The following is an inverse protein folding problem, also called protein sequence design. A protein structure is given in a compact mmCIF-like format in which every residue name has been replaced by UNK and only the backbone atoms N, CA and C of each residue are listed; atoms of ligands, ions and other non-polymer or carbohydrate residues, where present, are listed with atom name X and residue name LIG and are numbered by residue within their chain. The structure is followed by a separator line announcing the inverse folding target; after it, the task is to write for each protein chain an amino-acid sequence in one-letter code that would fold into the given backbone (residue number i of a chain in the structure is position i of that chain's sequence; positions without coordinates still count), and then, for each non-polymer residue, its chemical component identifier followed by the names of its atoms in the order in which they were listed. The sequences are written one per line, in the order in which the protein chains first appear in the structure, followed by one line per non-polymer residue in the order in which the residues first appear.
data_IF_957280060178
#
_entry.id   IF_957280060178
#
_cell.length_a   1.000
_cell.length_b   1.000
_cell.length_c   1.000
_cell.angle_alpha   90.00
_cell.angle_beta   90.00
_cell.angle_gamma   90.00
#
_symmetry.space_group_name_H-M   'P 1'
#
loop_
_entity.id
_entity.type
_entity.pdbx_description
1 polymer ?
#
# COMPACT_ATOMS: atom_id res chain seq x y z
N UNK A 1 -4.82 -13.31 -61.33
CA UNK A 1 -4.00 -12.23 -60.37
C UNK A 1 -5.29 -11.96 -59.20
N UNK A 2 -4.45 -12.35 -58.52
CA UNK A 2 -4.91 -12.34 -57.20
C UNK A 2 -4.38 -11.36 -56.27
N UNK A 3 -5.59 -10.09 -55.98
CA UNK A 3 -4.67 -9.00 -55.09
C UNK A 3 -4.39 -9.53 -53.35
N UNK A 4 -3.56 -9.79 -52.78
CA UNK A 4 -3.80 -9.71 -51.61
C UNK A 4 -3.24 -8.28 -51.15
N UNK A 5 -4.72 -8.04 -50.21
CA UNK A 5 -4.47 -6.64 -50.00
C UNK A 5 -4.05 -6.75 -48.15
N UNK A 6 -2.53 -7.02 -48.00
CA UNK A 6 -2.14 -6.81 -46.65
C UNK A 6 -3.19 -5.40 -45.87
N UNK A 7 -3.66 -6.34 -45.12
CA UNK A 7 -3.92 -5.62 -43.91
C UNK A 7 -2.91 -5.33 -42.97
N UNK A 8 -2.18 -3.69 -43.33
CA UNK A 8 -1.75 -3.46 -42.32
C UNK A 8 -2.28 -2.93 -41.19
N UNK A 9 -2.24 -3.65 -40.05
CA UNK A 9 -2.46 -3.30 -38.59
C UNK A 9 -1.21 -2.06 -38.45
N UNK A 10 -1.94 -0.82 -38.92
CA UNK A 10 -1.36 0.56 -38.20
C UNK A 10 -1.64 0.39 -36.62
N UNK A 11 -0.41 0.12 -36.08
CA UNK A 11 -0.58 0.29 -34.42
C UNK A 11 -0.80 1.18 -34.11
N UNK A 12 -1.74 2.22 -34.08
CA UNK A 12 -1.89 3.05 -33.07
C UNK A 12 -1.96 3.28 -31.80
N UNK A 13 -0.59 3.93 -31.86
CA UNK A 13 0.01 3.87 -30.31
C UNK A 13 -1.27 4.67 -29.39
N UNK A 14 -1.06 3.79 -28.05
CA UNK A 14 -2.23 5.08 -27.43
C UNK A 14 -1.78 5.91 -27.25
N UNK A 15 -2.82 7.24 -27.42
CA UNK A 15 -2.13 8.73 -27.04
C UNK A 15 -2.08 8.97 -25.82
N UNK A 16 -2.57 7.92 -24.78
CA UNK A 16 -2.86 8.39 -23.10
C UNK A 16 -1.66 7.97 -22.41
N UNK A 17 -0.54 7.00 -23.35
CA UNK A 17 0.88 6.44 -22.17
C UNK A 17 1.73 7.72 -22.82
N UNK A 18 1.85 8.41 -21.64
CA UNK A 18 3.56 9.12 -21.95
C UNK A 18 4.65 8.87 -21.75
N UNK A 19 5.60 9.78 -22.55
CA UNK A 19 6.84 8.61 -22.77
C UNK A 19 7.82 7.56 -20.84
N UNK A 20 7.06 8.69 -19.72
CA UNK A 20 7.57 7.59 -18.26
C UNK A 20 6.54 8.05 -18.13
N UNK A 21 6.04 7.09 -17.20
CA UNK A 21 4.98 6.69 -16.18
C UNK A 21 5.38 7.76 -14.72
N UNK A 22 4.43 8.42 -14.13
CA UNK A 22 4.27 9.10 -12.88
C UNK A 22 4.91 7.65 -11.89
N UNK A 23 5.84 8.33 -11.17
CA UNK A 23 6.18 7.77 -9.48
C UNK A 23 5.16 7.41 -8.98
N UNK A 24 5.21 6.57 -8.45
CA UNK A 24 4.11 6.40 -7.45
C UNK A 24 4.40 7.28 -5.80
N UNK A 25 5.43 8.05 -5.99
CA UNK A 25 5.49 9.27 -4.82
C UNK A 25 4.25 10.54 -5.45
N UNK A 26 4.68 10.28 -7.23
CA UNK A 26 3.99 11.70 -7.94
C UNK A 26 2.67 11.06 -7.93
N UNK A 27 2.04 10.32 -8.02
CA UNK A 27 0.98 9.74 -7.74
C UNK A 27 0.46 9.75 -6.78
N UNK A 28 0.91 9.31 -5.71
CA UNK A 28 0.19 10.39 -4.17
C UNK A 28 0.58 11.20 -3.89
N UNK A 29 1.31 12.48 -4.10
CA UNK A 29 1.53 13.30 -3.63
C UNK A 29 -0.14 14.51 -4.95
N UNK A 30 -0.12 13.91 -6.16
CA UNK A 30 -1.20 14.57 -6.82
C UNK A 30 -2.65 13.67 -6.12
N UNK A 31 -2.88 12.91 -5.85
CA UNK A 31 -3.82 12.41 -4.89
C UNK A 31 -4.36 12.73 -3.78
N UNK A 32 -3.18 13.47 -3.43
CA UNK A 32 -2.80 14.46 -1.79
C UNK A 32 -3.83 15.87 -1.86
N UNK A 33 -3.85 16.26 -3.40
CA UNK A 33 -4.32 18.13 -3.77
C UNK A 33 -5.88 17.55 -3.05
N UNK A 34 -6.37 18.15 -2.75
CA UNK A 34 -7.99 18.16 -2.66
C UNK A 34 -8.42 18.55 -4.16
N UNK A 35 -7.98 19.72 -4.38
CA UNK A 35 -8.63 20.00 -5.88
C UNK A 35 -8.29 19.02 -6.55
N UNK A 36 -7.26 18.33 -7.05
CA UNK A 36 -6.70 17.54 -8.37
C UNK A 36 -7.66 15.98 -8.01
N UNK A 37 -7.98 15.51 -6.52
CA UNK A 37 -8.93 14.34 -6.07
C UNK A 37 -10.32 14.84 -6.63
N UNK A 38 -10.97 16.10 -6.55
CA UNK A 38 -12.21 16.46 -6.70
C UNK A 38 -12.29 16.16 -8.51
N UNK A 39 -11.27 17.27 -9.22
CA UNK A 39 -11.38 16.96 -10.28
C UNK A 39 -11.21 15.35 -10.93
N UNK A 40 -10.62 14.26 -9.93
CA UNK A 40 -10.79 12.84 -10.37
C UNK A 40 -12.13 12.33 -10.52
N UNK A 41 -12.78 12.87 -8.92
CA UNK A 41 -14.27 12.53 -8.56
C UNK A 41 -15.14 12.96 -9.51
N UNK A 42 -15.41 13.73 -9.55
CA UNK A 42 -15.94 14.52 -10.65
C UNK A 42 -16.08 14.04 -12.34
N UNK A 43 -14.95 13.93 -13.17
CA UNK A 43 -14.87 12.82 -14.07
C UNK A 43 -15.18 11.68 -14.03
N UNK A 44 -14.98 10.63 -13.07
CA UNK A 44 -15.78 9.84 -12.26
C UNK A 44 -17.18 9.38 -12.22
N UNK A 45 -17.24 10.36 -12.13
CA UNK A 45 -18.94 11.00 -12.20
C UNK A 45 -19.60 10.92 -13.33
N UNK A 46 -18.61 11.98 -13.92
CA UNK A 46 -19.38 11.74 -15.58
C UNK A 46 -19.52 10.99 -16.76
N UNK A 47 -18.34 9.64 -16.09
CA UNK A 47 -18.61 8.40 -16.49
C UNK A 47 -19.78 7.32 -16.07
N UNK A 48 -20.49 7.87 -14.77
CA UNK A 48 -21.52 7.47 -14.59
C UNK A 48 -20.86 6.30 -12.64
N UNK A 49 -19.76 6.37 -12.35
CA UNK A 49 -18.87 5.33 -11.94
C UNK A 49 -18.42 6.25 -10.56
N UNK A 50 -18.13 5.48 -9.80
CA UNK A 50 -16.79 6.24 -8.40
C UNK A 50 -15.47 5.89 -8.74
N UNK A 51 -14.80 6.81 -8.07
CA UNK A 51 -13.16 6.72 -8.68
C UNK A 51 -12.29 5.37 -8.60
N UNK A 52 -13.08 4.41 -7.71
CA UNK A 52 -12.51 3.36 -7.62
C UNK A 52 -12.85 2.05 -8.76
N UNK A 53 -14.49 2.21 -9.14
CA UNK A 53 -15.35 2.01 -9.97
C UNK A 53 -14.50 2.42 -11.54
N UNK A 54 -13.90 3.18 -11.60
CA UNK A 54 -13.67 4.11 -12.85
C UNK A 54 -11.80 3.58 -13.31
N UNK A 55 -11.16 3.57 -11.62
CA UNK A 55 -9.88 3.16 -11.96
C UNK A 55 -10.06 1.18 -12.23
N UNK A 56 -10.35 0.36 -11.48
CA UNK A 56 -10.45 -1.30 -12.16
C UNK A 56 -11.58 -0.96 -13.61
N UNK A 57 -11.84 -0.66 -14.30
CA UNK A 57 -11.91 -0.25 -15.73
C UNK A 57 -11.04 0.08 -16.15
N UNK A 58 -10.41 0.82 -16.31
CA UNK A 58 -9.20 1.27 -16.50
C UNK A 58 -8.41 0.54 -16.51
N UNK A 59 -8.37 -0.51 -15.35
CA UNK A 59 -7.17 -1.49 -14.97
C UNK A 59 -7.53 -2.87 -15.82
N UNK A 60 -8.96 -2.92 -16.62
CA UNK A 60 -9.18 -3.97 -17.19
C UNK A 60 -8.44 -3.60 -18.38
N UNK A 61 -8.61 -2.46 -19.26
CA UNK A 61 -8.48 -2.05 -19.99
C UNK A 61 -6.54 -2.27 -20.58
N UNK A 62 -5.90 -2.24 -19.55
CA UNK A 62 -4.17 -1.72 -19.71
C UNK A 62 -3.94 -3.65 -19.97
N UNK A 63 -3.27 -3.80 -21.32
CA UNK A 63 -2.35 -4.95 -21.98
C UNK A 63 -1.22 -5.23 -21.95
N UNK A 64 -0.95 -6.28 -22.14
CA UNK A 64 0.56 -6.60 -21.83
C UNK A 64 1.67 -6.27 -23.10
N UNK A 65 1.21 -5.05 -23.88
CA UNK A 65 1.48 -4.54 -24.86
C UNK A 65 2.13 -3.08 -23.99
N UNK A 66 0.81 -2.89 -23.56
CA UNK A 66 1.42 -1.31 -22.51
C UNK A 66 2.24 -1.74 -21.49
N UNK A 67 2.57 -2.43 -21.04
CA UNK A 67 3.41 -2.73 -20.20
C UNK A 67 4.53 -2.82 -21.07
N UNK A 68 4.81 -3.78 -22.16
CA UNK A 68 6.10 -3.72 -22.40
C UNK A 68 6.48 -2.63 -23.04
N UNK A 69 5.80 -1.45 -23.13
CA UNK A 69 6.15 -0.11 -23.47
C UNK A 69 7.65 0.18 -22.59
N UNK A 70 7.53 -0.24 -21.02
CA UNK A 70 7.83 0.36 -20.00
C UNK A 70 8.71 -0.52 -19.57
N UNK A 71 8.44 -2.06 -19.78
CA UNK A 71 9.13 -2.88 -19.31
C UNK A 71 10.66 -2.80 -19.39
N UNK A 72 11.40 -2.29 -20.20
CA UNK A 72 12.84 -2.68 -20.65
C UNK A 72 13.61 -1.26 -19.86
N UNK A 73 12.74 -0.29 -19.54
CA UNK A 73 13.44 0.71 -18.58
C UNK A 73 13.48 0.85 -16.74
N UNK A 74 12.14 0.11 -16.89
CA UNK A 74 11.54 -0.52 -15.15
C UNK A 74 12.17 -1.79 -15.05
N UNK A 75 12.62 -3.03 -16.01
CA UNK A 75 13.16 -3.98 -15.39
C UNK A 75 14.87 -4.22 -14.96
N UNK A 76 15.63 -2.45 -15.66
CA UNK A 76 16.87 -2.14 -14.82
C UNK A 76 16.63 -1.85 -13.59
N UNK A 77 15.50 -1.27 -13.20
CA UNK A 77 15.35 -1.14 -11.42
C UNK A 77 15.75 -1.93 -10.58
N UNK A 78 15.27 -3.42 -11.23
CA UNK A 78 15.71 -4.84 -10.09
C UNK A 78 17.04 -5.16 -10.73
N UNK A 79 17.71 -5.97 -9.91
CA UNK A 79 18.98 -6.33 -9.66
C UNK A 79 19.00 -7.82 -10.46
N UNK A 80 20.20 -7.77 -11.95
CA UNK A 80 20.13 -8.94 -12.55
C UNK A 80 20.00 -10.04 -12.54
N UNK A 81 20.41 -10.80 -11.18
CA UNK A 81 20.01 -11.89 -10.38
C UNK A 81 18.50 -11.96 -9.95
N UNK A 82 17.58 -11.33 -9.90
CA UNK A 82 16.03 -11.39 -9.56
C UNK A 82 15.59 -12.16 -10.62
N UNK A 83 15.31 -13.39 -10.96
CA UNK A 83 14.40 -13.87 -12.33
C UNK A 83 13.23 -14.29 -11.74
N UNK A 84 12.78 -14.59 -10.21
CA UNK A 84 11.91 -15.30 -9.86
C UNK A 84 10.40 -14.54 -10.58
N UNK A 85 9.59 -15.65 -10.57
CA UNK A 85 8.55 -15.15 -11.01
C UNK A 85 7.56 -14.19 -10.24
N UNK A 86 7.62 -14.13 -9.26
CA UNK A 86 6.70 -13.55 -8.32
C UNK A 86 7.35 -11.77 -8.55
N UNK A 87 8.80 -11.79 -8.40
CA UNK A 87 9.28 -10.69 -8.37
C UNK A 87 9.01 -9.58 -9.58
N UNK A 88 9.14 -10.64 -10.87
CA UNK A 88 8.75 -10.10 -12.26
C UNK A 88 6.82 -9.21 -12.30
N UNK A 89 6.03 -10.59 -11.60
CA UNK A 89 4.66 -10.11 -12.11
C UNK A 89 4.10 -8.80 -10.88
N UNK A 90 4.85 -9.00 -10.07
CA UNK A 90 5.07 -7.50 -8.94
C UNK A 90 5.37 -6.27 -9.79
N UNK A 91 6.66 -6.78 -10.33
CA UNK A 91 6.63 -4.85 -11.20
C UNK A 91 5.60 -4.89 -12.51
N UNK A 92 5.25 -5.84 -12.93
CA UNK A 92 4.16 -6.01 -14.00
C UNK A 92 3.19 -5.27 -13.28
N UNK A 93 2.59 -5.67 -12.41
CA UNK A 93 1.44 -4.93 -11.59
C UNK A 93 1.69 -3.46 -11.22
N UNK A 94 3.27 -3.17 -10.68
CA UNK A 94 3.43 -1.96 -10.38
C UNK A 94 3.39 -0.77 -11.69
N UNK A 95 3.85 -1.58 -13.24
CA UNK A 95 3.70 -0.42 -14.24
C UNK A 95 2.08 -0.80 -14.23
N UNK A 96 1.32 -1.76 -14.61
CA UNK A 96 0.09 -1.54 -14.83
C UNK A 96 -0.67 -0.36 -13.94
N UNK A 97 -0.43 -0.35 -12.53
CA UNK A 97 -0.96 0.21 -11.99
C UNK A 97 -0.36 1.85 -11.93
N UNK A 98 0.76 2.16 -12.79
CA UNK A 98 1.03 3.42 -13.05
C UNK A 98 0.54 3.85 -14.61
N UNK A 99 0.31 2.80 -15.15
CA UNK A 99 -0.58 3.25 -16.35
C UNK A 99 -1.68 3.47 -16.18
N UNK A 100 -2.43 2.90 -15.48
CA UNK A 100 -3.91 3.33 -14.90
C UNK A 100 -3.60 5.02 -14.31
N UNK A 101 -3.39 4.96 -13.59
CA UNK A 101 -3.01 6.56 -12.77
C UNK A 101 -3.00 7.70 -13.75
N UNK A 102 -1.92 7.37 -14.58
CA UNK A 102 -1.78 8.09 -16.00
C UNK A 102 -2.85 8.40 -16.42
N UNK A 103 -3.22 7.82 -17.24
CA UNK A 103 -4.42 7.67 -18.08
C UNK A 103 -5.85 8.37 -17.08
N UNK A 104 -5.68 7.82 -15.95
CA UNK A 104 -7.02 9.11 -15.34
C UNK A 104 -6.70 10.55 -15.04
N UNK A 105 -5.49 10.72 -14.57
CA UNK A 105 -4.52 11.87 -14.50
C UNK A 105 -5.22 12.73 -15.71
N UNK A 106 -4.89 12.24 -16.93
CA UNK A 106 -5.03 12.19 -18.24
C UNK A 106 -6.33 12.52 -18.41
N UNK A 107 -7.62 12.04 -18.22
CA UNK A 107 -8.26 12.23 -18.48
C UNK A 107 -9.48 13.32 -17.75
N UNK A 108 -9.01 13.64 -16.57
CA UNK A 108 -9.51 14.39 -15.48
C UNK A 108 -8.43 16.18 -15.61
N UNK A 109 -7.89 16.09 -16.77
CA UNK A 109 -6.98 17.06 -16.53
C UNK A 109 -6.01 17.27 -15.53
N UNK A 110 -5.54 16.58 -14.77
CA UNK A 110 -5.28 16.22 -14.21
C UNK A 110 -3.31 16.49 -14.29
N UNK A 111 -2.64 17.68 -14.21
CA UNK A 111 -0.67 17.63 -14.73
C UNK A 111 -0.30 17.03 -13.19
N UNK A 112 0.40 15.78 -13.87
CA UNK A 112 1.40 15.28 -12.48
C UNK A 112 2.67 16.30 -13.19
N UNK A 113 3.35 16.99 -12.14
CA UNK A 113 4.65 17.56 -12.55
C UNK A 113 5.21 16.87 -11.70
N UNK A 114 6.97 15.89 -12.19
CA UNK A 114 7.87 15.83 -11.45
C UNK A 114 8.81 17.01 -10.82
N UNK A 115 7.86 18.09 -9.84
CA UNK A 115 8.63 18.04 -8.89
C UNK A 115 9.18 17.54 -7.98
N UNK A 116 10.92 17.98 -7.64
CA UNK A 116 11.24 17.26 -6.35
C UNK A 116 10.43 17.70 -5.33
N UNK A 117 9.76 16.77 -4.94
CA UNK A 117 8.71 16.57 -3.84
C UNK A 117 9.63 16.90 -2.36
N UNK A 118 10.27 18.16 -2.29
CA UNK A 118 10.41 18.21 -0.50
C UNK A 118 9.01 18.82 -0.03
N UNK A 119 8.51 17.10 0.37
CA UNK A 119 7.59 17.48 0.89
C UNK A 119 7.85 17.43 2.72
N UNK A 120 7.67 18.36 2.76
CA UNK A 120 8.08 18.84 4.59
C UNK A 120 7.45 17.77 5.60
N UNK A 121 8.65 16.40 5.91
CA UNK A 121 8.07 15.75 6.59
C UNK A 121 7.35 15.94 7.99
N UNK A 122 7.30 17.00 8.45
CA UNK A 122 6.61 17.09 9.37
C UNK A 122 5.28 17.77 9.58
N UNK A 123 4.23 17.78 8.47
CA UNK A 123 3.54 17.98 7.37
C UNK A 123 2.40 16.46 7.48
N UNK A 124 2.74 15.77 6.63
CA UNK A 124 2.79 14.45 6.49
C UNK A 124 2.52 13.68 7.64
N UNK A 125 3.39 13.62 8.44
CA UNK A 125 3.06 13.14 10.04
C UNK A 125 1.82 13.72 10.94
N UNK A 126 1.77 15.45 10.47
CA UNK A 126 0.88 16.11 11.47
C UNK A 126 -0.94 15.77 10.80
N UNK A 127 -0.91 15.53 9.48
CA UNK A 127 -1.82 15.11 8.73
C UNK A 127 -2.38 13.32 9.04
N UNK A 128 -1.31 12.55 9.26
CA UNK A 128 -1.97 11.04 10.27
C UNK A 128 -2.75 11.32 11.51
N UNK A 129 -3.62 10.37 11.21
CA UNK A 129 -4.54 10.38 12.38
C UNK A 129 -4.10 9.33 13.11
N UNK A 130 -3.07 9.68 14.34
CA UNK A 130 -2.62 8.55 15.36
C UNK A 130 -3.45 8.31 16.55
N UNK A 131 -4.72 8.74 16.42
CA UNK A 131 -5.10 8.33 17.80
C UNK A 131 -5.49 7.25 18.16
N UNK A 132 -6.07 5.98 17.06
CA UNK A 132 -5.81 4.92 17.48
C UNK A 132 -5.24 3.96 16.44
N UNK A 133 -4.15 4.20 16.18
CA UNK A 133 -3.39 3.41 15.28
C UNK A 133 -1.70 2.75 16.83
N UNK A 134 -1.99 1.59 15.98
CA UNK A 134 -1.30 0.84 17.05
C UNK A 134 0.49 1.29 16.42
N UNK A 135 0.90 1.06 17.79
CA UNK A 135 2.58 1.85 17.98
C UNK A 135 3.53 0.81 18.42
N UNK A 136 4.20 1.11 18.82
CA UNK A 136 5.25 0.47 19.29
C UNK A 136 6.90 1.31 19.59
N UNK A 137 7.59 1.52 20.48
CA UNK A 137 8.75 2.11 20.10
C UNK A 137 8.73 3.80 21.31
N UNK A 138 9.45 4.48 20.91
CA UNK A 138 10.31 5.58 21.58
C UNK A 138 9.17 7.03 20.98
N UNK A 139 8.29 7.54 21.78
CA UNK A 139 8.02 8.80 21.68
C UNK A 139 9.20 9.75 21.13
N UNK A 140 10.24 9.70 21.55
CA UNK A 140 11.23 10.46 21.31
C UNK A 140 12.63 9.80 20.10
N UNK A 141 11.62 9.26 19.61
CA UNK A 141 12.51 8.38 18.33
C UNK A 141 12.90 9.10 17.51
N UNK A 142 14.80 8.54 17.09
CA UNK A 142 15.17 9.50 15.98
C UNK A 142 14.33 8.77 14.60
N UNK A 143 13.89 7.47 14.25
CA UNK A 143 12.98 7.63 13.26
C UNK A 143 11.89 7.24 13.66
N UNK A 144 11.41 7.61 12.76
CA UNK A 144 9.53 7.39 12.49
C UNK A 144 9.35 6.51 11.58
N UNK A 145 8.36 5.37 11.61
CA UNK A 145 8.48 4.82 10.97
C UNK A 145 6.70 4.48 10.42
N UNK A 146 6.02 4.46 9.89
CA UNK A 146 4.24 4.32 9.36
C UNK A 146 4.45 3.48 8.54
N UNK A 147 3.71 2.10 8.23
CA UNK A 147 3.37 1.30 7.95
C UNK A 147 2.29 0.58 7.97
N UNK A 148 1.70 0.84 6.54
CA UNK A 148 0.41 0.45 5.96
C UNK A 148 0.64 -1.07 5.26
N UNK A 149 -0.41 -2.13 5.83
CA UNK A 149 -0.60 -3.12 6.28
C UNK A 149 -1.54 -3.70 6.16
N UNK A 150 -1.87 -5.40 5.51
CA UNK A 150 -2.66 -6.12 5.50
C UNK A 150 -2.26 -7.41 6.17
N UNK A 151 -3.17 -8.01 6.74
CA UNK A 151 -2.40 -9.52 7.56
C UNK A 151 -2.87 -10.90 6.41
N UNK A 152 -3.79 -10.57 5.32
CA UNK A 152 -3.94 -11.22 4.10
C UNK A 152 -2.75 -11.39 3.22
N UNK A 153 -2.11 -10.20 2.98
CA UNK A 153 -0.92 -9.92 2.23
C UNK A 153 0.65 -10.47 2.50
N UNK A 154 0.60 -12.11 1.64
CA UNK A 154 1.87 -12.51 1.39
C UNK A 154 2.94 -11.65 1.81
N UNK A 155 3.35 -10.31 1.47
CA UNK A 155 4.47 -9.59 1.05
C UNK A 155 4.54 -8.94 2.22
N UNK A 156 3.26 -8.61 3.33
CA UNK A 156 3.52 -8.06 4.54
C UNK A 156 3.88 -8.96 5.50
N UNK A 157 3.28 -10.06 5.50
CA UNK A 157 3.75 -11.45 6.05
C UNK A 157 5.18 -12.09 6.28
N UNK A 158 5.75 -11.75 4.59
CA UNK A 158 7.34 -12.24 5.04
C UNK A 158 8.07 -11.39 4.74
N UNK A 159 7.82 -9.60 4.78
CA UNK A 159 8.37 -8.82 5.47
C UNK A 159 8.35 -8.16 6.58
N UNK A 160 7.23 -8.74 7.66
CA UNK A 160 7.38 -8.87 9.29
C UNK A 160 7.87 -9.37 9.88
N UNK A 161 8.76 -10.34 9.43
CA UNK A 161 9.91 -11.28 10.35
C UNK A 161 11.21 -10.07 10.39
N UNK A 162 11.43 -9.65 9.33
CA UNK A 162 12.52 -8.54 9.47
C UNK A 162 12.07 -7.27 10.08
N UNK A 163 10.94 -6.32 9.74
CA UNK A 163 10.56 -5.44 10.65
C UNK A 163 10.56 -5.80 11.81
N UNK A 164 10.00 -6.75 12.46
CA UNK A 164 10.34 -7.34 13.98
C UNK A 164 11.74 -6.87 14.44
N UNK A 165 12.40 -7.79 13.69
CA UNK A 165 14.09 -8.13 14.29
C UNK A 165 14.80 -6.20 14.51
N UNK A 166 14.50 -5.74 13.06
CA UNK A 166 14.35 -4.22 13.22
C UNK A 166 13.74 -3.52 14.20
N UNK A 167 12.59 -3.67 14.72
CA UNK A 167 12.22 -2.58 16.15
C UNK A 167 12.70 -3.63 17.46
N UNK A 168 13.38 -4.83 17.25
CA UNK A 168 13.64 -5.61 18.09
C UNK A 168 15.01 -4.27 18.52
N UNK A 169 15.53 -4.66 17.54
CA UNK A 169 17.35 -3.97 17.08
C UNK A 169 17.33 -2.71 18.29
N UNK A 170 16.54 -1.84 17.26
CA UNK A 170 16.45 -0.27 18.04
C UNK A 170 15.26 -0.21 18.44
N UNK A 171 15.06 -0.56 19.54
CA UNK A 171 13.74 -0.49 20.44
C UNK A 171 13.36 0.96 21.19
N UNK A 172 14.25 1.71 21.41
CA UNK A 172 14.54 2.74 21.66
C UNK A 172 14.56 4.22 21.05
N UNK A 173 14.96 3.81 19.68
CA UNK A 173 15.53 4.57 18.58
C UNK A 173 14.16 4.74 17.33
N UNK A 174 13.54 3.79 17.39
CA UNK A 174 12.13 3.50 16.13
C UNK A 174 11.22 3.96 17.34
N UNK A 175 10.18 4.96 16.58
CA UNK A 175 8.50 4.87 16.89
C UNK A 175 8.03 4.74 15.17
N UNK A 176 7.51 2.53 15.85
CA UNK A 176 7.04 2.01 14.38
C UNK A 176 5.69 2.31 14.89
N UNK A 177 4.54 2.64 13.76
CA UNK A 177 3.13 3.02 14.22
C UNK A 177 2.64 1.96 12.91
N UNK A 178 1.64 1.01 12.72
CA UNK A 178 0.61 0.31 12.44
C UNK A 178 -0.60 1.17 11.82
N UNK A 179 -0.21 0.67 10.40
CA UNK A 179 -2.03 1.96 9.89
C UNK A 179 -2.49 0.74 8.71
N UNK A 180 -3.35 0.02 8.58
CA UNK A 180 -4.06 -0.83 8.58
C UNK A 180 -4.58 -0.18 6.73
N UNK A 181 -4.37 -1.22 5.89
CA UNK A 181 -4.68 -1.35 4.63
C UNK A 181 -5.00 -2.48 4.24
N UNK A 182 -6.58 -2.77 3.78
CA UNK A 182 -7.06 -4.06 3.53
C UNK A 182 -6.95 -4.01 2.09
N UNK A 183 -6.50 -5.17 1.80
CA UNK A 183 -6.53 -5.51 0.04
C UNK A 183 -7.71 -6.12 -0.79
N UNK A 184 -8.53 -6.63 0.24
CA UNK A 184 -10.26 -6.81 -0.03
C UNK A 184 -11.23 -5.66 1.41
N UNK A 185 -10.98 -4.48 0.53
CA UNK A 185 -11.33 -3.26 1.90
C UNK A 185 -12.73 -3.27 1.72
N UNK A 186 -13.59 -3.99 1.25
CA UNK A 186 -15.23 -3.57 1.43
C UNK A 186 -15.90 -5.01 2.09
N UNK A 187 -15.31 -6.21 1.77
CA UNK A 187 -16.08 -7.22 2.71
C UNK A 187 -15.69 -7.12 4.23
N UNK A 188 -16.44 -7.57 4.95
CA UNK A 188 -16.23 -7.66 6.28
C UNK A 188 -15.13 -8.48 6.76
N UNK A 189 -15.04 -9.60 6.24
CA UNK A 189 -14.70 -10.57 6.31
C UNK A 189 -12.80 -10.39 5.80
N UNK A 190 -12.96 -9.59 4.91
CA UNK A 190 -11.66 -9.17 4.41
C UNK A 190 -10.84 -8.08 5.62
N UNK A 191 -12.14 -7.29 6.46
CA UNK A 191 -11.38 -6.52 7.15
C UNK A 191 -11.59 -6.91 8.39
N UNK A 192 -11.66 -8.49 9.08
CA UNK A 192 -11.77 -8.82 10.17
C UNK A 192 -10.34 -9.01 10.55
N UNK A 193 -9.44 -9.75 10.21
CA UNK A 193 -8.36 -9.76 10.56
C UNK A 193 -7.44 -8.43 11.00
N UNK A 194 -7.98 -7.18 10.58
CA UNK A 194 -7.17 -6.43 10.83
C UNK A 194 -8.12 -5.55 11.99
N UNK A 195 -9.36 -5.48 11.94
CA UNK A 195 -10.40 -4.92 13.21
C UNK A 195 -9.76 -6.10 14.40
N UNK A 196 -9.35 -7.11 14.32
CA UNK A 196 -8.90 -7.89 15.18
C UNK A 196 -7.72 -7.57 15.91
N UNK A 197 -6.48 -7.49 15.08
CA UNK A 197 -5.61 -6.67 15.65
C UNK A 197 -5.77 -5.52 16.12
N UNK A 198 -6.38 -4.47 16.02
CA UNK A 198 -6.81 -3.28 16.27
C UNK A 198 -7.66 -3.59 17.85
N UNK A 199 -8.34 -4.69 17.93
CA UNK A 199 -8.42 -5.06 19.74
C UNK A 199 -8.03 -5.40 20.22
N UNK A 200 -7.18 -6.51 20.06
CA UNK A 200 -6.34 -7.05 20.53
C UNK A 200 -4.94 -5.92 21.26
N UNK A 201 -4.32 -4.80 20.36
CA UNK A 201 -3.52 -3.53 20.68
C UNK A 201 -4.47 -2.78 22.03
N UNK A 202 -5.53 -2.95 21.23
CA UNK A 202 -6.37 -1.94 22.85
C UNK A 202 -6.57 -2.20 24.35
N UNK A 203 -6.53 -3.80 24.17
CA UNK A 203 -6.90 -4.87 25.11
C UNK A 203 -5.37 -4.81 26.08
N UNK A 204 -3.79 -5.13 24.97
CA UNK A 204 -2.72 -5.25 25.15
C UNK A 204 -1.72 -4.95 24.44
N UNK A 205 -1.29 -3.38 24.43
CA UNK A 205 -0.17 -2.52 23.77
C UNK A 205 0.77 -3.54 23.87
N UNK A 206 1.06 -3.88 24.99
CA UNK A 206 2.77 -4.28 25.25
C UNK A 206 3.02 -5.61 24.70
N UNK A 207 2.03 -6.40 24.44
CA UNK A 207 1.96 -7.61 23.00
C UNK A 207 2.11 -7.30 21.92
N UNK A 208 2.12 -6.35 21.34
CA UNK A 208 1.49 -6.08 20.18
C UNK A 208 2.48 -6.65 18.96
N UNK A 209 3.47 -6.63 18.96
CA UNK A 209 4.86 -7.48 18.02
C UNK A 209 4.04 -8.95 18.05
N UNK A 210 3.69 -9.58 19.21
CA UNK A 210 3.29 -10.25 19.39
C UNK A 210 2.22 -11.08 18.38
N UNK A 211 1.00 -10.01 19.06
CA UNK A 211 -0.58 -9.88 18.05
C UNK A 211 -0.18 -10.14 16.22
N UNK A 212 0.62 -8.96 16.02
CA UNK A 212 0.79 -9.14 14.62
C UNK A 212 1.65 -10.50 14.25
N UNK A 213 2.57 -11.28 15.15
CA UNK A 213 3.09 -12.40 14.35
C UNK A 213 1.64 -13.45 14.28
N UNK A 214 0.90 -13.65 15.17
CA UNK A 214 0.00 -14.45 15.89
C UNK A 214 -0.89 -14.14 14.10
N UNK A 215 -1.54 -12.60 13.79
CA UNK A 215 -2.39 -12.57 12.81
C UNK A 215 -1.93 -13.34 11.81
N UNK A 216 -0.50 -12.79 11.22
CA UNK A 216 -0.13 -13.29 9.95
C UNK A 216 0.09 -15.02 9.82
N UNK A 217 0.50 -15.28 10.80
CA UNK A 217 0.01 -17.02 10.93
C UNK A 217 -0.76 -17.54 10.99
N UNK A 218 -1.94 -16.57 11.27
CA UNK A 218 -3.50 -17.35 11.13
C UNK A 218 -4.46 -16.18 10.30
N UNK A 219 -4.13 -15.46 9.43
CA UNK A 219 -5.14 -14.73 8.74
C UNK A 219 -6.06 -15.86 7.91
N UNK A 220 -5.64 -16.45 7.59
CA UNK A 220 -6.80 -17.65 6.61
C UNK A 220 -7.92 -18.22 7.73
N UNK A 221 -7.14 -18.32 8.54
CA UNK A 221 -8.37 -19.16 9.52
C UNK A 221 -9.40 -18.23 10.27
N UNK A 222 -8.90 -16.72 10.41
CA UNK A 222 -9.90 -15.61 10.64
C UNK A 222 -10.81 -15.23 9.83
N UNK A 223 -9.97 -15.38 8.28
CA UNK A 223 -10.78 -15.04 7.13
C UNK A 223 -11.97 -15.93 7.37
N UNK A 224 -11.99 -16.93 7.84
CA UNK A 224 -13.25 -18.03 7.73
C UNK A 224 -14.01 -18.04 8.50
N UNK A 225 -13.76 -16.71 9.64
CA UNK A 225 -14.41 -17.33 10.93
C UNK A 225 -14.37 -18.07 11.99
N UNK A 226 -13.03 -19.14 11.93
CA UNK A 226 -12.62 -19.91 12.43
C UNK A 226 -12.09 -19.47 14.07
N UNK A 227 -12.94 -20.06 15.14
CA UNK A 227 -12.06 -19.66 16.27
C UNK A 227 -11.09 -20.23 16.94
N UNK A 228 -10.03 -19.25 16.79
CA UNK A 228 -8.46 -19.40 17.13
C UNK A 228 -8.72 -19.68 18.39
N UNK A 229 -8.07 -20.98 18.40
CA UNK A 229 -7.77 -21.84 20.10
C UNK A 229 -6.16 -21.52 20.31
N UNK A 230 -6.15 -20.36 20.61
CA UNK A 230 -4.52 -20.08 21.09
C UNK A 230 -4.47 -19.61 22.64
N UNK A 231 -3.79 -20.29 23.44
CA UNK A 231 -3.61 -19.71 24.85
C UNK A 231 -3.44 -18.47 24.55
N UNK A 232 -2.82 -17.69 24.32
CA UNK A 232 -2.41 -16.06 23.99
C UNK A 232 -3.88 -14.82 24.21
N UNK A 233 -5.19 -16.19 23.19
CA UNK A 233 -6.03 -15.46 23.40
C UNK A 233 -7.55 -15.27 23.96
N UNK A 234 -7.21 -16.49 25.04
CA UNK A 234 -7.86 -16.99 26.43
C UNK A 234 -7.74 -15.75 27.02
N UNK A 235 -6.84 -15.03 27.05
CA UNK A 235 -6.69 -13.91 27.80
C UNK A 235 -7.55 -12.63 27.27
N UNK A 236 -8.10 -12.63 26.03
CA UNK A 236 -8.25 -11.37 25.35
C UNK A 236 -10.02 -11.81 24.63
N UNK A 237 -10.51 -12.26 25.59
CA UNK A 237 -12.33 -12.83 25.18
C UNK A 237 -12.93 -12.16 24.46
N UNK A 238 -12.79 -10.79 24.54
CA UNK A 238 -13.67 -9.17 23.76
C UNK A 238 -13.19 -9.20 22.17
N UNK A 239 -11.99 -10.14 21.59
CA UNK A 239 -11.49 -9.86 20.53
C UNK A 239 -11.70 -11.35 19.74
N UNK A 240 -13.02 -11.22 20.16
CA UNK A 240 -13.16 -12.87 19.00
C UNK A 240 -13.90 -12.57 17.67
N UNK A 241 -13.44 -13.07 16.78
CA UNK A 241 -13.78 -12.70 15.55
C UNK A 241 -15.26 -12.71 15.54
N UNK A 242 -16.35 -13.71 16.12
CA UNK A 242 -18.21 -13.13 15.88
C UNK A 242 -18.26 -12.32 16.60
N UNK A 243 -17.83 -11.49 18.03
CA UNK A 243 -18.59 -10.49 18.81
C UNK A 243 -17.59 -9.42 18.57
N UNK A 244 -16.56 -9.18 17.14
CA UNK A 244 -16.01 -7.93 17.41
C UNK A 244 -16.69 -6.97 17.02
N UNK A 245 -16.54 -5.90 17.83
CA UNK A 245 -16.71 -4.04 18.26
C UNK A 245 -17.12 -3.87 16.45
N UNK A 246 -18.17 -3.21 16.01
CA UNK A 246 -17.95 -2.32 14.54
C UNK A 246 -17.01 -1.26 14.69
N UNK A 247 -16.59 -0.40 16.03
CA UNK A 247 -15.49 0.53 16.35
C UNK A 247 -14.34 0.19 15.82
N UNK A 248 -13.98 -1.46 15.78
CA UNK A 248 -12.64 -1.69 15.36
C UNK A 248 -12.64 -1.62 13.43
N UNK A 249 -13.42 -2.23 12.94
CA UNK A 249 -13.96 -2.38 11.51
C UNK A 249 -13.93 -0.57 11.22
N UNK A 250 -14.60 0.53 11.65
CA UNK A 250 -14.67 1.90 11.13
C UNK A 250 -13.41 2.34 11.69
N UNK A 251 -12.58 2.00 12.22
CA UNK A 251 -11.05 2.45 12.40
C UNK A 251 -9.99 2.37 10.92
N UNK A 252 -10.54 0.46 10.99
CA UNK A 252 -9.93 0.23 9.22
C UNK A 252 -9.62 0.61 8.39
N UNK A 253 -11.20 1.29 8.50
CA UNK A 253 -11.81 2.06 7.20
C UNK A 253 -11.67 3.56 7.23
N UNK A 254 -10.81 3.64 8.35
CA UNK A 254 -10.75 5.49 8.09
C UNK A 254 -8.92 5.26 7.87
N UNK A 255 -8.23 4.43 7.89
CA UNK A 255 -6.99 3.96 8.26
C UNK A 255 -7.11 3.97 6.27
N UNK A 256 -7.84 3.01 5.91
CA UNK A 256 -7.47 3.08 4.45
C UNK A 256 -8.11 4.31 3.86
N UNK A 257 -9.28 4.63 4.47
CA UNK A 257 -9.19 5.71 3.63
C UNK A 257 -8.33 7.39 3.61
N UNK A 258 -7.51 7.37 4.81
CA UNK A 258 -6.21 7.83 5.25
C UNK A 258 -5.28 7.67 3.94
N UNK A 259 -5.05 6.49 4.20
CA UNK A 259 -3.93 5.81 3.19
C UNK A 259 -4.12 6.07 1.82
N UNK A 260 -5.63 6.04 1.15
CA UNK A 260 -5.85 6.67 -0.18
C UNK A 260 -5.76 8.28 -0.21
N UNK A 261 -6.24 8.93 0.77
CA UNK A 261 -5.48 9.99 0.56
C UNK A 261 -3.81 10.70 0.65
N UNK A 262 -3.11 9.71 1.34
CA UNK A 262 -1.96 9.92 0.44
C UNK A 262 -1.47 9.19 -0.65
N UNK A 263 -2.07 8.63 -1.41
CA UNK A 263 -2.25 7.84 -2.66
C UNK A 263 -1.32 6.69 -2.32
N UNK A 264 -1.18 5.50 -0.88
CA UNK A 264 -0.75 4.34 -0.85
C UNK A 264 -2.12 3.56 -1.36
N UNK A 265 -1.03 2.81 -2.52
CA UNK A 265 -1.87 1.52 -3.35
C UNK A 265 -1.58 0.20 -3.30
N UNK A 266 -0.66 0.23 -2.75
CA UNK A 266 -0.08 -1.59 -2.20
C UNK A 266 0.77 -1.53 -0.90
N UNK A 267 0.19 -2.77 -0.41
CA UNK A 267 1.23 -2.80 0.66
C UNK A 267 2.32 -4.14 0.58
N UNK A 268 3.38 -4.16 2.00
CA UNK A 268 2.99 -3.10 2.54
C UNK A 268 3.72 -2.10 1.89
N UNK A 269 3.45 -0.67 2.79
CA UNK A 269 4.26 0.65 1.92
C UNK A 269 4.66 1.09 3.65
N UNK A 270 5.42 1.58 3.20
CA UNK A 270 6.48 2.39 4.65
C UNK A 270 6.47 3.98 4.42
N UNK A 271 6.13 4.67 5.67
CA UNK A 271 6.85 6.09 5.54
C UNK A 271 8.01 5.94 6.63
N UNK A 272 8.96 6.69 5.87
CA UNK A 272 10.23 6.38 7.34
C UNK A 272 10.82 7.62 7.12
N UNK A 273 10.72 8.85 8.26
CA UNK A 273 11.06 9.94 8.01
C UNK A 273 11.01 10.81 6.99
N UNK A 274 9.88 10.73 6.59
CA UNK A 274 9.71 11.71 5.21
C UNK A 274 9.74 10.86 3.92
N UNK A 275 10.55 9.20 4.19
CA UNK A 275 11.09 9.09 2.71
C UNK A 275 9.50 8.11 2.67
N UNK A 276 9.31 7.97 1.42
CA UNK A 276 8.25 6.64 1.42
C UNK A 276 9.01 5.20 0.79
N UNK A 277 8.74 4.27 0.98
CA UNK A 277 9.15 2.83 0.93
C UNK A 277 7.84 1.95 0.62
N UNK A 278 8.41 1.52 -0.73
CA UNK A 278 6.79 0.32 -0.73
C UNK A 278 7.39 -0.94 -1.23
N UNK A 279 6.69 -1.62 -1.21
CA UNK A 279 7.10 -3.12 -1.32
C UNK A 279 7.89 -4.05 0.31
N UNK A 280 8.30 -5.16 0.21
CA UNK A 280 8.54 -5.90 1.43
C UNK A 280 10.31 -5.46 1.44
N UNK A 281 10.51 -5.29 2.04
CA UNK A 281 11.68 -5.12 3.18
C UNK A 281 12.73 -6.32 3.82
N UNK A 282 13.55 -6.81 3.62
CA UNK A 282 14.56 -7.13 4.35
C UNK A 282 15.42 -7.19 4.81
N UNK A 283 16.21 -7.51 5.99
CA UNK A 283 17.03 -6.90 6.80
C UNK A 283 17.79 -5.74 6.11
N UNK A 284 18.47 -6.11 5.05
CA UNK A 284 20.18 -5.45 4.71
C UNK A 284 18.90 -4.09 3.68
N UNK A 285 17.90 -4.30 3.26
CA UNK A 285 16.95 -3.22 2.71
C UNK A 285 16.52 -2.03 3.78
N UNK A 286 15.71 -2.45 5.00
CA UNK A 286 16.52 -1.68 6.16
C UNK A 286 17.59 -0.76 6.72
N UNK A 287 18.49 -1.61 6.79
CA UNK A 287 19.78 -0.83 7.62
C UNK A 287 19.85 0.46 6.33
N UNK A 288 19.89 0.09 5.12
CA UNK A 288 19.81 0.82 4.03
C UNK A 288 18.80 2.19 4.35
N UNK A 289 17.48 2.11 4.60
CA UNK A 289 16.46 2.84 4.49
C UNK A 289 16.84 3.76 5.90
N UNK A 290 17.34 3.09 6.74
CA UNK A 290 17.62 3.58 8.23
C UNK A 290 18.38 4.60 7.89
N UNK A 291 19.94 4.22 7.30
CA UNK A 291 20.92 5.05 7.02
C UNK A 291 20.79 6.28 6.36
N UNK A 292 20.18 6.31 5.03
CA UNK A 292 19.71 7.28 4.05
C UNK A 292 18.61 8.20 4.70
N UNK A 293 18.12 7.76 5.73
CA UNK A 293 16.50 8.73 7.05
C UNK A 293 17.41 9.27 8.10
N UNK A 294 18.76 9.21 8.28
CA UNK A 294 19.39 9.30 9.45
C UNK A 294 20.11 10.69 9.82
N UNK A 295 19.99 11.39 8.32
CA UNK A 295 20.93 12.72 8.14
C UNK A 295 19.80 14.03 7.57
N UNK A 296 18.72 13.24 8.01
CA UNK A 296 17.51 14.03 7.71
C UNK A 296 16.53 14.31 9.14
#
# INVERSE_FOLDING_TARGET
MLFFLSCGETTQEDPFLPESLPSQEIIKHTLSSDSDLAKLNKKALEQGKTLTEWREWERSLVTDKDIGKYWPSERKSLPPEISDTDSIDRLRESIRIRIVWSRLFHHAGVQWREKSLSVNKAEIFKQLNLKFSPNFGSSNAKWIIVEWSDYLCNFCRDSFPHTKNLLSKYKTQILYIHKDFPLDGESKEGLLPLALGRCLWEKDPKYFLGHMQLLYSNSKKILHGDDLQVKEWDAVTDCQPKTLSEKYFSQVRSDMNEAMKFGVGSVPTFWVNGRWVVGALDSQSWERVLEDTASH
#
